data_IF_777398516462
#
_entry.id   IF_777398516462
#
_cell.length_a   1.000
_cell.length_b   1.000
_cell.length_c   1.000
_cell.angle_alpha   90.00
_cell.angle_beta   90.00
_cell.angle_gamma   90.00
#
_symmetry.space_group_name_H-M   'P 1'
#
loop_
_entity.id
_entity.type
_entity.pdbx_description
1 polymer ?
#
# COMPACT_ATOMS: atom_id res chain seq x y z
N UNK A 1 0.29 -12.77 -6.93
CA UNK A 1 1.43 -12.89 -6.12
C UNK A 1 0.58 -13.57 -4.72
N UNK A 2 0.93 -14.54 -4.05
CA UNK A 2 0.67 -15.21 -3.12
C UNK A 2 0.43 -14.27 -1.43
N UNK A 3 -1.14 -13.58 -1.39
CA UNK A 3 -1.10 -12.75 -0.94
C UNK A 3 -1.54 -13.31 0.85
N UNK A 4 -1.23 -14.63 0.74
CA UNK A 4 -1.34 -15.39 2.18
C UNK A 4 0.00 -15.08 2.75
N UNK A 5 0.87 -15.38 2.15
CA UNK A 5 2.34 -14.76 2.47
C UNK A 5 2.79 -13.97 3.30
N UNK A 6 2.03 -12.52 2.97
CA UNK A 6 1.91 -11.13 3.39
C UNK A 6 1.09 -10.67 4.46
N UNK A 7 0.28 -11.59 4.77
CA UNK A 7 -0.75 -11.79 5.71
C UNK A 7 -0.49 -10.68 6.98
N UNK A 8 -0.02 -11.08 7.71
CA UNK A 8 0.86 -10.79 9.11
C UNK A 8 1.41 -9.35 9.10
N UNK A 9 2.12 -9.07 7.93
CA UNK A 9 2.96 -7.51 7.02
C UNK A 9 2.02 -6.70 7.10
N UNK A 10 0.66 -7.39 6.20
CA UNK A 10 -0.45 -6.13 6.13
C UNK A 10 -1.36 -5.71 7.28
N UNK A 11 -1.56 -6.88 8.40
CA UNK A 11 -2.33 -6.51 9.84
C UNK A 11 -1.32 -5.73 10.54
N UNK A 12 0.12 -5.74 10.58
CA UNK A 12 1.00 -4.97 11.17
C UNK A 12 0.87 -3.67 10.26
N UNK A 13 0.88 -3.66 9.51
CA UNK A 13 0.65 -1.69 8.72
C UNK A 13 -0.44 -1.41 9.08
N UNK A 14 -1.59 -2.22 8.80
CA UNK A 14 -2.87 -1.17 8.89
C UNK A 14 -3.18 -1.51 10.92
N UNK A 15 -2.28 -2.24 11.62
CA UNK A 15 -2.10 -1.63 13.38
C UNK A 15 -1.70 -0.85 13.57
N UNK A 16 -0.22 -0.39 12.78
CA UNK A 16 0.42 0.70 13.31
C UNK A 16 -0.12 2.20 12.77
N UNK A 17 -1.24 2.19 11.41
CA UNK A 17 -1.57 3.37 10.88
C UNK A 17 -2.85 3.46 11.73
N UNK A 18 -3.53 2.71 12.34
CA UNK A 18 -5.16 2.72 13.18
C UNK A 18 -4.05 3.39 14.56
N UNK A 19 -3.10 2.75 15.33
CA UNK A 19 -2.24 3.67 16.16
C UNK A 19 -1.77 5.00 16.50
N UNK A 20 -1.87 5.62 14.80
CA UNK A 20 -1.36 6.83 14.78
C UNK A 20 -2.43 7.47 14.58
N UNK A 21 -3.38 6.86 13.50
CA UNK A 21 -5.01 7.70 14.00
C UNK A 21 -5.47 8.04 15.12
N UNK A 22 -5.26 7.18 16.08
CA UNK A 22 -5.78 7.26 17.39
C UNK A 22 -5.08 8.64 18.28
N UNK A 23 -3.80 8.78 18.04
CA UNK A 23 -2.95 9.99 18.40
C UNK A 23 -2.91 11.39 17.69
N UNK A 24 -3.99 11.30 16.43
CA UNK A 24 -4.24 12.40 15.82
C UNK A 24 -3.46 12.42 14.50
N UNK A 25 -2.93 11.02 14.06
CA UNK A 25 -2.25 11.63 12.51
C UNK A 25 -3.57 11.27 11.48
N UNK A 26 -3.29 11.50 10.51
CA UNK A 26 -4.23 11.33 9.44
C UNK A 26 -3.55 10.40 8.63
N UNK A 27 -4.67 9.04 8.90
CA UNK A 27 -4.17 8.02 8.32
C UNK A 27 -3.77 7.54 6.67
N UNK A 28 -4.35 8.42 5.96
CA UNK A 28 -4.92 8.17 4.42
C UNK A 28 -3.21 9.50 4.44
N UNK A 29 -2.80 10.60 5.10
CA UNK A 29 -1.52 11.13 4.68
C UNK A 29 -0.56 9.91 4.85
N UNK A 30 -0.53 9.45 6.16
CA UNK A 30 0.80 8.73 6.72
C UNK A 30 1.10 7.73 5.51
N UNK A 31 -0.33 6.68 5.33
CA UNK A 31 0.17 5.85 4.60
C UNK A 31 0.91 6.46 3.09
N UNK A 32 0.29 7.65 2.47
CA UNK A 32 0.76 7.86 1.10
C UNK A 32 2.28 8.75 1.10
N UNK A 33 2.43 8.88 2.59
CA UNK A 33 3.55 9.13 2.83
C UNK A 33 4.92 8.55 2.86
N UNK A 34 4.57 7.49 3.09
CA UNK A 34 4.98 5.74 3.56
C UNK A 34 5.27 5.38 2.06
N UNK A 35 4.24 5.32 1.55
CA UNK A 35 4.38 4.88 0.14
C UNK A 35 5.89 5.69 -0.62
N UNK A 36 5.18 6.81 -0.66
CA UNK A 36 6.43 8.02 -1.57
C UNK A 36 7.99 7.77 -1.02
N UNK A 37 7.82 7.54 0.27
CA UNK A 37 9.75 7.31 0.93
C UNK A 37 9.77 5.66 0.43
N UNK A 38 9.30 4.72 0.49
CA UNK A 38 9.70 3.51 0.05
C UNK A 38 10.18 3.70 -1.30
N UNK A 39 8.95 4.37 -2.21
CA UNK A 39 9.17 4.29 -3.57
C UNK A 39 10.41 5.08 -4.36
N UNK A 40 10.45 6.09 -3.14
CA UNK A 40 12.20 6.89 -3.09
C UNK A 40 13.35 6.15 -3.00
N UNK A 41 13.61 5.23 -1.91
CA UNK A 41 14.31 4.28 -1.99
C UNK A 41 14.48 3.27 -2.87
N UNK A 42 13.50 2.92 -3.04
CA UNK A 42 13.75 1.74 -4.23
C UNK A 42 14.28 2.35 -5.48
N UNK A 43 14.08 3.84 -5.90
CA UNK A 43 14.62 4.73 -7.00
C UNK A 43 16.07 4.09 -6.84
N UNK A 44 16.40 5.04 -5.35
CA UNK A 44 18.24 5.39 -5.22
C UNK A 44 18.66 3.78 -4.81
N UNK A 45 18.25 2.93 -4.43
CA UNK A 45 19.17 1.96 -3.88
C UNK A 45 19.12 0.51 -4.65
N UNK A 46 18.03 1.17 -5.45
CA UNK A 46 17.83 -0.25 -6.74
C UNK A 46 17.35 -1.62 -6.34
N UNK A 47 17.09 -1.41 -4.38
CA UNK A 47 16.49 -2.97 -3.94
C UNK A 47 15.11 -3.19 -4.04
N UNK A 48 14.54 -3.56 -4.47
CA UNK A 48 13.53 -4.62 -4.81
C UNK A 48 12.57 -4.96 -3.08
N UNK A 49 13.34 -4.84 -2.18
CA UNK A 49 12.92 -4.95 -1.01
C UNK A 49 11.72 -3.65 -0.45
N UNK A 50 12.48 -2.87 -1.17
CA UNK A 50 11.33 -0.85 -1.03
C UNK A 50 10.36 -0.87 -1.47
N UNK A 51 10.42 -1.63 -3.42
CA UNK A 51 9.15 -1.64 -3.78
C UNK A 51 8.06 -2.60 -3.17
N UNK A 52 8.42 -3.44 -2.73
CA UNK A 52 7.52 -4.44 -2.28
C UNK A 52 7.01 -4.17 -0.72
N UNK A 53 7.67 -3.32 -0.17
CA UNK A 53 7.13 -2.06 1.02
C UNK A 53 6.01 -1.22 0.83
N UNK A 54 6.54 -0.25 -0.46
CA UNK A 54 5.46 0.14 -1.14
C UNK A 54 4.26 -0.26 -1.35
N UNK A 55 4.57 -1.66 -2.38
CA UNK A 55 3.09 -2.39 -2.79
C UNK A 55 2.66 -2.81 -1.11
N UNK A 56 2.89 -3.40 -0.11
CA UNK A 56 2.42 -4.27 0.73
C UNK A 56 1.43 -2.70 0.98
N UNK A 57 1.85 -1.46 1.62
CA UNK A 57 1.10 -0.14 2.12
C UNK A 57 0.20 0.04 0.86
N UNK A 58 0.29 0.60 -0.81
CA UNK A 58 -0.51 0.19 -1.25
C UNK A 58 -1.51 -0.78 -1.05
N UNK A 59 -1.64 -2.04 -0.72
CA UNK A 59 -2.50 -2.86 -0.34
C UNK A 59 -3.18 -2.34 1.14
N UNK A 60 -2.45 -2.49 2.24
CA UNK A 60 -3.07 -1.72 3.62
C UNK A 60 -4.24 -0.56 2.90
N UNK A 61 -3.76 0.27 1.96
CA UNK A 61 -4.40 1.90 1.77
C UNK A 61 -5.78 1.59 1.30
N UNK A 62 -5.67 0.36 0.29
CA UNK A 62 -6.66 -0.04 -0.26
C UNK A 62 -7.86 -0.57 0.74
N UNK A 63 -7.29 -1.86 1.47
CA UNK A 63 -7.90 -2.58 2.34
C UNK A 63 -8.28 -1.69 3.41
N UNK A 64 -8.13 -0.53 3.68
CA UNK A 64 -8.81 0.44 4.49
C UNK A 64 -9.88 1.32 3.90
N UNK A 65 -9.95 0.93 2.58
CA UNK A 65 -11.18 1.66 1.81
C UNK A 65 -10.64 3.12 1.47
N UNK A 66 -9.50 3.10 1.42
CA UNK A 66 -8.93 4.57 0.58
C UNK A 66 -9.37 4.43 -0.72
N UNK A 67 -9.29 5.72 -1.56
CA UNK A 67 -9.71 5.69 -3.16
C UNK A 67 -8.40 5.70 -3.73
N UNK A 68 -8.30 4.47 -4.88
CA UNK A 68 -6.86 4.67 -5.25
C UNK A 68 -6.66 5.76 -6.27
N UNK A 69 -7.83 6.23 -6.56
CA UNK A 69 -7.88 7.74 -8.23
C UNK A 69 -7.12 8.51 -7.53
N UNK A 70 -7.02 9.07 -6.08
CA UNK A 70 -7.09 10.01 -5.51
C UNK A 70 -4.74 10.44 -5.84
N UNK A 71 -4.99 8.83 -5.75
CA UNK A 71 -3.03 8.84 -6.08
C UNK A 71 -2.69 8.01 -6.79
N UNK A 72 -3.29 7.95 -8.17
CA UNK A 72 -3.50 6.93 -8.97
C UNK A 72 -1.76 6.81 -10.05
N UNK A 73 -1.05 8.12 -9.95
CA UNK A 73 -0.15 8.34 -10.32
C UNK A 73 1.47 7.52 -10.06
N UNK A 74 1.49 7.85 -8.59
CA UNK A 74 2.57 6.43 -7.96
C UNK A 74 2.37 5.49 -8.04
N UNK A 75 0.72 5.13 -7.51
CA UNK A 75 0.12 3.39 -7.46
C UNK A 75 0.11 2.92 -8.81
N UNK A 76 0.27 3.49 -10.44
CA UNK A 76 0.79 2.81 -11.39
C UNK A 76 2.00 2.78 -11.50
N UNK A 77 3.12 3.41 -11.06
CA UNK A 77 4.41 3.55 -10.75
C UNK A 77 5.00 2.42 -9.94
N UNK A 78 4.02 2.09 -8.52
CA UNK A 78 4.45 0.84 -8.23
C UNK A 78 3.96 -0.38 -8.36
N UNK A 79 3.01 -0.80 -9.45
CA UNK A 79 2.43 -1.55 -9.68
C UNK A 79 3.26 -2.13 -11.07
N UNK A 80 3.26 -0.69 -11.79
CA UNK A 80 4.25 -1.30 -13.49
C UNK A 80 5.98 -2.01 -13.10
N UNK A 81 6.49 -1.27 -11.99
CA UNK A 81 7.80 -1.59 -11.56
C UNK A 81 7.59 -2.89 -10.50
N UNK A 82 6.78 -3.21 -9.98
CA UNK A 82 6.63 -4.55 -9.74
C UNK A 82 6.37 -5.69 -10.58
N UNK A 83 5.50 -5.31 -11.12
CA UNK A 83 4.57 -5.82 -12.42
C UNK A 83 3.59 -7.12 -12.67
N UNK A 84 2.73 -6.02 -11.66
CA UNK A 84 1.31 -6.80 -11.14
C UNK A 84 0.33 -5.46 -11.52
N UNK A 85 -0.83 -5.82 -11.85
CA UNK A 85 -2.04 -4.81 -12.07
C UNK A 85 -2.84 -4.81 -10.83
N UNK A 86 -3.85 -3.62 -10.74
CA UNK A 86 -4.58 -3.22 -9.97
C UNK A 86 -5.58 -4.59 -9.65
N UNK A 87 -6.20 -5.21 -10.64
CA UNK A 87 -6.66 -6.56 -9.70
C UNK A 87 -6.32 -7.38 -9.07
N UNK A 88 -4.57 -7.84 -9.17
CA UNK A 88 -4.12 -8.59 -8.73
C UNK A 88 -4.25 -8.19 -7.16
N UNK A 89 -3.83 -6.71 -6.90
CA UNK A 89 -3.84 -6.45 -5.82
C UNK A 89 -5.19 -5.88 -4.43
N UNK A 90 -6.32 -5.63 -5.37
CA UNK A 90 -7.64 -5.30 -5.56
C UNK A 90 -8.55 -6.74 -5.18
N UNK A 91 -9.05 -7.27 -4.04
CA UNK A 91 -9.96 -7.80 -3.83
C UNK A 91 -10.98 -7.90 -3.41
N UNK A 92 -11.41 -6.46 -3.19
CA UNK A 92 -12.10 -5.76 -2.41
C UNK A 92 -13.53 -5.07 -2.57
N UNK A 93 -13.94 -5.17 -3.98
CA UNK A 93 -15.66 -4.58 -4.07
C UNK A 93 -16.54 -5.34 -5.12
N UNK A 94 -16.83 -6.88 -4.45
CA UNK A 94 -17.73 -7.69 -5.02
C UNK A 94 -18.78 -7.80 -4.26
N UNK A 95 -20.06 -6.73 -3.82
CA UNK A 95 -21.12 -7.25 -3.31
C UNK A 95 -20.90 -6.73 -1.98
N UNK A 96 -21.65 -5.57 -1.40
CA UNK A 96 -22.42 -5.16 -0.63
C UNK A 96 -23.87 -4.85 -1.12
N UNK A 97 -24.33 -5.84 -1.43
CA UNK A 97 -26.24 -6.06 -1.61
C UNK A 97 -26.73 -5.30 -0.50
#
# INVERSE_FOLDING_TARGET
MDWESYRTDLEAIKLAVNECERLGVDKEELLIISIYRLYEFYKTEDDRVYLLGALLHLKAYLELGMEYEKNRKIFSLILDNYGVCYQDIFQGAEEIE
#
